data_IF_585057796604
#
_entry.id   IF_585057796604
#
_cell.length_a   1.000
_cell.length_b   1.000
_cell.length_c   1.000
_cell.angle_alpha   90.00
_cell.angle_beta   90.00
_cell.angle_gamma   90.00
#
_symmetry.space_group_name_H-M   'P 1'
#
loop_
_entity.id
_entity.type
_entity.pdbx_description
1 polymer ?
#
# COMPACT_ATOMS: atom_id res chain seq x y z
N UNK A 1 -3.63 6.44 -6.72
CA UNK A 1 -3.79 7.52 -5.57
C UNK A 1 -2.99 6.10 -4.23
N UNK A 2 -2.53 7.32 -3.50
CA UNK A 2 -1.78 6.96 -1.98
C UNK A 2 -3.07 7.26 -1.13
N UNK A 3 -3.23 6.44 0.64
CA UNK A 3 -4.29 6.92 1.27
C UNK A 3 -4.40 6.17 2.59
N UNK A 4 -3.52 7.04 3.34
CA UNK A 4 -3.89 6.07 4.71
C UNK A 4 -5.44 6.02 5.24
N UNK A 5 -5.72 4.61 5.93
CA UNK A 5 -6.73 4.89 6.09
C UNK A 5 -7.29 4.85 7.85
N UNK A 6 -6.12 5.18 8.49
CA UNK A 6 -6.73 5.83 9.41
C UNK A 6 -7.40 4.41 10.64
N UNK A 7 -6.28 3.10 10.82
CA UNK A 7 -7.38 1.65 11.68
C UNK A 7 -8.49 1.41 10.69
N UNK A 8 -8.37 1.68 9.59
CA UNK A 8 -9.63 0.44 9.01
C UNK A 8 -9.38 -1.10 9.39
N UNK A 9 -10.84 -1.06 9.84
CA UNK A 9 -11.34 -2.72 10.20
C UNK A 9 -10.62 -3.15 11.49
N UNK A 10 -9.65 -1.82 12.05
CA UNK A 10 -8.38 -2.64 13.75
C UNK A 10 -9.26 -1.68 14.39
N UNK A 11 -9.55 -2.45 15.55
CA UNK A 11 -10.50 -1.72 16.55
C UNK A 11 -9.52 -2.03 17.74
N UNK A 12 -9.23 -0.61 18.23
CA UNK A 12 -8.38 -0.29 19.41
C UNK A 12 -9.06 0.30 20.67
N UNK A 13 -8.30 0.50 21.74
CA UNK A 13 -8.94 0.50 23.03
C UNK A 13 -9.08 2.56 22.83
N UNK A 14 -8.77 3.29 21.77
CA UNK A 14 -8.38 4.33 21.49
C UNK A 14 -9.22 4.80 19.90
N UNK A 15 -9.66 3.77 19.13
CA UNK A 15 -10.43 3.61 17.98
C UNK A 15 -10.97 2.13 18.09
N UNK A 16 -12.68 2.75 18.69
CA UNK A 16 -13.40 1.97 18.66
C UNK A 16 -14.43 2.07 17.23
N UNK A 17 -15.13 0.93 17.18
CA UNK A 17 -16.23 0.70 16.37
C UNK A 17 -17.18 1.61 16.01
N UNK A 18 -17.39 2.89 17.41
CA UNK A 18 -18.45 4.16 17.05
C UNK A 18 -17.62 5.07 16.77
N UNK A 19 -16.23 5.04 16.78
CA UNK A 19 -15.34 6.63 16.16
C UNK A 19 -14.67 6.02 14.77
N UNK A 20 -14.27 4.60 14.43
CA UNK A 20 -14.37 4.05 13.66
C UNK A 20 -15.29 2.92 12.85
N UNK A 21 -15.80 3.40 12.55
CA UNK A 21 -17.25 2.42 11.93
C UNK A 21 -16.35 2.16 10.34
N UNK A 22 -16.51 1.21 9.90
CA UNK A 22 -16.01 0.48 8.56
C UNK A 22 -16.92 0.75 7.57
N UNK A 23 -18.45 0.87 7.88
CA UNK A 23 -19.40 1.00 6.82
C UNK A 23 -19.26 2.52 6.54
N UNK A 24 -19.59 3.38 7.25
CA UNK A 24 -19.12 5.08 7.43
C UNK A 24 -17.63 5.18 6.15
N UNK A 25 -16.69 4.28 6.71
CA UNK A 25 -15.73 4.72 5.56
C UNK A 25 -15.63 3.90 4.38
N UNK A 26 -16.73 2.85 4.11
CA UNK A 26 -17.20 2.71 3.48
C UNK A 26 -17.77 3.47 2.44
N UNK A 27 -18.38 4.15 2.86
CA UNK A 27 -19.18 5.05 2.41
C UNK A 27 -18.39 6.02 1.56
N UNK A 28 -17.78 6.78 2.80
CA UNK A 28 -16.76 8.27 1.99
C UNK A 28 -16.07 7.57 1.14
N UNK A 29 -15.09 6.68 1.53
CA UNK A 29 -14.20 6.29 0.26
C UNK A 29 -14.67 5.78 -0.90
N UNK A 30 -16.24 5.26 -0.75
CA UNK A 30 -16.93 5.11 -1.97
C UNK A 30 -16.88 6.04 -3.17
N UNK A 31 -17.37 7.21 -1.86
CA UNK A 31 -18.03 8.75 -2.74
C UNK A 31 -16.03 9.17 -3.10
N UNK A 32 -15.27 9.07 -2.60
CA UNK A 32 -13.43 9.42 -2.96
C UNK A 32 -13.29 8.82 -4.51
N UNK A 33 -13.43 7.41 -4.09
CA UNK A 33 -12.78 6.43 -5.43
C UNK A 33 -13.90 6.48 -6.42
N UNK A 34 -15.42 6.94 -6.29
CA UNK A 34 -16.07 7.17 -7.15
C UNK A 34 -15.90 8.50 -8.18
N UNK A 35 -15.15 9.37 -7.34
CA UNK A 35 -14.79 10.48 -8.20
C UNK A 35 -13.80 10.29 -9.11
N UNK A 36 -12.36 10.02 -8.20
CA UNK A 36 -11.17 10.12 -8.94
C UNK A 36 -10.97 8.72 -9.68
N UNK A 37 -11.12 7.51 -9.82
CA UNK A 37 -11.48 6.29 -10.40
C UNK A 37 -9.75 5.93 -10.48
N UNK A 38 -8.97 5.59 -9.64
CA UNK A 38 -7.33 5.37 -9.42
C UNK A 38 -7.27 4.23 -10.06
N UNK A 39 -6.78 4.15 -10.72
CA UNK A 39 -5.96 2.95 -11.34
C UNK A 39 -5.25 2.28 -10.41
N UNK A 40 -4.65 2.89 -9.73
CA UNK A 40 -3.53 2.52 -8.57
C UNK A 40 -4.31 3.26 -7.34
N UNK A 41 -4.80 1.94 -6.20
CA UNK A 41 -5.28 2.30 -4.82
C UNK A 41 -4.49 1.90 -3.42
N UNK A 42 -3.31 2.31 -3.49
CA UNK A 42 -2.20 2.08 -2.29
C UNK A 42 -2.90 2.73 -1.23
N UNK A 43 -2.82 1.66 0.24
CA UNK A 43 -3.14 2.33 1.68
C UNK A 43 -2.53 1.53 2.33
N UNK A 44 -2.41 2.35 3.16
CA UNK A 44 -2.08 1.79 5.26
C UNK A 44 -2.75 1.94 5.77
N UNK A 45 -2.82 0.99 7.16
CA UNK A 45 -3.56 1.14 8.19
C UNK A 45 -4.72 0.43 7.97
N UNK A 46 -4.95 -0.87 7.02
CA UNK A 46 -6.02 -1.81 7.46
C UNK A 46 -5.64 -3.17 8.09
N UNK A 47 -6.32 -3.48 8.79
CA UNK A 47 -6.58 -4.55 9.57
C UNK A 47 -5.77 -5.93 8.89
N UNK A 48 -4.61 -6.70 9.07
CA UNK A 48 -4.32 -7.69 8.66
C UNK A 48 -4.87 -9.01 8.15
N UNK A 49 -6.38 -8.36 7.88
CA UNK A 49 -7.29 -9.81 7.39
C UNK A 49 -7.80 -9.82 6.40
N UNK A 50 -7.89 -11.02 5.48
CA UNK A 50 -8.73 -11.53 4.09
C UNK A 50 -9.48 -10.71 4.18
N UNK A 51 -10.82 -10.90 5.17
CA UNK A 51 -12.14 -10.55 5.51
C UNK A 51 -12.35 -8.86 5.22
N UNK A 52 -11.21 -8.45 5.87
CA UNK A 52 -11.38 -6.94 6.09
C UNK A 52 -10.92 -6.20 4.82
N UNK A 53 -9.59 -6.91 3.84
CA UNK A 53 -9.28 -5.87 2.76
C UNK A 53 -10.17 -6.60 1.45
N UNK A 54 -11.04 -7.45 1.90
CA UNK A 54 -12.23 -7.76 0.45
C UNK A 54 -13.19 -6.83 1.57
N UNK A 55 -13.60 -6.43 2.20
CA UNK A 55 -14.65 -5.58 2.47
C UNK A 55 -14.16 -4.21 2.02
N UNK A 56 -12.85 -3.52 1.69
CA UNK A 56 -12.94 -2.83 1.52
C UNK A 56 -12.99 -2.69 -0.31
N UNK A 57 -12.39 -3.58 -0.31
CA UNK A 57 -12.20 -4.01 -2.38
C UNK A 57 -13.85 -3.69 -2.60
N UNK A 58 -14.94 -4.99 -1.78
CA UNK A 58 -16.08 -4.87 -2.28
C UNK A 58 -17.44 -3.72 -1.63
N UNK A 59 -17.24 -3.29 -0.76
CA UNK A 59 -17.85 -2.57 -0.72
C UNK A 59 -17.39 -0.59 -0.47
N UNK A 60 -16.23 -0.27 -1.23
CA UNK A 60 -15.86 0.86 -1.89
C UNK A 60 -15.47 1.10 -3.22
N UNK A 61 -14.49 0.21 -3.39
CA UNK A 61 -14.17 0.13 -4.55
C UNK A 61 -14.64 -0.05 -5.73
N UNK A 62 -15.54 -1.54 -6.07
CA UNK A 62 -16.14 -2.36 -6.48
C UNK A 62 -17.78 -1.89 -6.50
N UNK A 63 -18.16 -0.50 -6.24
CA UNK A 63 -19.39 -0.07 -6.01
C UNK A 63 -19.69 0.43 -7.46
N UNK A 64 -21.65 0.81 -7.33
CA UNK A 64 -21.66 1.60 -7.96
C UNK A 64 -21.47 1.33 -9.88
N UNK A 65 -21.45 0.14 -9.73
CA UNK A 65 -21.72 -0.63 -11.49
C UNK A 65 -19.89 -0.36 -11.19
N UNK A 66 -18.94 -0.04 -10.66
CA UNK A 66 -17.82 -0.79 -11.04
C UNK A 66 -17.39 -1.89 -10.10
N UNK A 67 -16.85 -3.04 -11.44
CA UNK A 67 -16.75 -4.19 -10.68
C UNK A 67 -15.38 -4.65 -11.09
N UNK A 68 -14.37 -3.69 -11.32
CA UNK A 68 -13.09 -4.31 -12.01
C UNK A 68 -11.66 -4.07 -11.52
N UNK A 69 -11.90 -3.41 -10.05
CA UNK A 69 -10.69 -3.45 -8.82
C UNK A 69 -10.64 -4.32 -8.49
N UNK A 70 -9.27 -4.85 -8.79
CA UNK A 70 -8.52 -6.36 -7.90
C UNK A 70 -7.58 -6.28 -7.09
N UNK A 71 -7.42 -6.54 -6.36
CA UNK A 71 -6.08 -6.61 -5.05
C UNK A 71 -5.09 -7.62 -4.92
N UNK A 72 -4.48 -6.93 -4.83
CA UNK A 72 -3.01 -8.26 -4.37
C UNK A 72 -3.27 -8.96 -3.08
N UNK A 73 -2.33 -10.05 -3.06
CA UNK A 73 -2.72 -10.88 -1.59
C UNK A 73 -1.59 -10.16 -0.36
N UNK A 74 -2.47 -10.49 0.80
CA UNK A 74 -1.98 -9.33 1.94
C UNK A 74 -1.04 -10.41 2.63
N UNK A 75 -0.09 -9.58 2.90
CA UNK A 75 1.20 -10.27 4.38
C UNK A 75 1.09 -9.27 5.20
N UNK A 76 1.89 -10.42 6.32
CA UNK A 76 2.09 -9.09 7.80
C UNK A 76 3.04 -10.21 8.41
N UNK A 77 4.31 -10.33 7.68
CA UNK A 77 5.30 -10.98 8.06
C UNK A 77 6.01 -9.90 9.62
N UNK A 78 6.12 -9.04 9.59
CA UNK A 78 6.49 -8.03 10.78
C UNK A 78 5.16 -8.08 12.21
N UNK A 79 4.15 -8.65 11.72
CA UNK A 79 2.82 -9.21 12.57
C UNK A 79 2.51 -7.87 13.50
N UNK A 80 2.14 -6.96 12.68
CA UNK A 80 1.67 -5.81 13.13
C UNK A 80 0.31 -5.68 13.27
N UNK A 81 -0.60 -4.74 13.82
CA UNK A 81 -1.98 -4.69 14.01
C UNK A 81 -2.42 -4.74 12.75
N UNK A 82 -1.71 -3.61 11.72
CA UNK A 82 -2.30 -2.84 10.75
C UNK A 82 -1.19 -3.17 9.31
N UNK A 83 -1.67 -3.36 8.38
CA UNK A 83 -1.18 -3.47 7.16
C UNK A 83 -1.16 -2.55 6.11
N UNK A 84 -0.30 -2.70 4.48
CA UNK A 84 -0.64 -1.78 3.46
C UNK A 84 -1.29 -2.85 2.51
N UNK A 85 -2.05 -2.39 1.66
CA UNK A 85 -2.30 -3.17 0.28
C UNK A 85 -2.52 -2.48 -0.57
N UNK A 86 -2.52 -2.83 -1.64
CA UNK A 86 -2.84 -2.85 -2.86
C UNK A 86 -3.89 -3.16 -3.69
N UNK A 87 -5.09 -2.15 -4.37
CA UNK A 87 -5.69 -2.50 -5.44
C UNK A 87 -5.37 -1.77 -6.79
N UNK A 88 -6.19 -2.30 -7.63
CA UNK A 88 -5.58 -1.96 -9.17
C UNK A 88 -6.96 -2.19 -10.03
N UNK A 89 -6.89 -1.27 -11.23
CA UNK A 89 -8.01 -1.72 -12.30
C UNK A 89 -7.65 -3.16 -13.53
N UNK A 90 -7.69 -3.87 -13.07
CA UNK A 90 -7.87 -5.21 -13.83
C UNK A 90 -7.94 -5.27 -15.47
N UNK A 91 -8.70 -4.36 -15.69
CA UNK A 91 -8.77 -3.68 -17.22
C UNK A 91 -7.21 -2.79 -17.76
N UNK A 92 -6.43 -2.49 -16.79
CA UNK A 92 -5.17 -2.13 -17.31
C UNK A 92 -4.29 -2.57 -16.57
N UNK A 93 -4.32 -2.84 -15.37
CA UNK A 93 -2.98 -3.92 -14.75
C UNK A 93 -3.57 -5.24 -14.40
N UNK A 94 -2.19 -6.01 -14.50
CA UNK A 94 -2.15 -7.44 -14.20
C UNK A 94 -1.05 -7.08 -12.84
N UNK A 95 -1.09 -7.96 -11.77
CA UNK A 95 -0.20 -8.67 -11.06
C UNK A 95 0.70 -9.55 -11.48
N UNK A 96 2.21 -9.11 -11.39
CA UNK A 96 3.05 -9.98 -12.22
C UNK A 96 3.58 -10.66 -10.83
N UNK A 97 4.00 -9.97 -9.92
CA UNK A 97 4.68 -10.49 -8.89
C UNK A 97 4.50 -9.27 -7.64
N UNK A 98 5.04 -10.10 -6.53
CA UNK A 98 4.32 -9.24 -4.84
C UNK A 98 5.80 -10.33 -4.13
N UNK A 99 6.45 -8.94 -3.62
CA UNK A 99 7.30 -9.44 -2.59
C UNK A 99 6.98 -8.15 -1.29
N UNK A 100 7.05 -8.84 0.41
CA UNK A 100 7.26 -7.74 1.66
C UNK A 100 8.59 -7.92 2.07
N UNK A 101 9.00 -7.19 2.03
CA UNK A 101 10.18 -6.67 3.30
C UNK A 101 9.83 -6.81 5.09
N UNK A 102 10.10 -7.88 5.63
CA UNK A 102 9.97 -7.49 6.75
C UNK A 102 10.49 -6.42 7.39
N UNK A 103 10.16 -5.78 8.34
CA UNK A 103 10.77 -4.64 9.63
C UNK A 103 10.51 -5.20 11.19
N UNK A 104 10.93 -4.67 11.70
CA UNK A 104 10.81 -4.23 13.59
C UNK A 104 9.25 -4.10 13.64
N UNK A 105 8.79 -2.58 12.56
CA UNK A 105 7.55 -2.66 12.93
C UNK A 105 6.24 -3.15 12.26
N UNK A 106 6.34 -3.37 10.53
CA UNK A 106 5.37 -3.41 9.01
C UNK A 106 6.88 -3.56 8.13
N UNK A 107 5.52 -4.49 7.34
CA UNK A 107 5.83 -5.39 6.47
C UNK A 107 5.74 -3.62 5.49
N UNK A 108 7.13 -3.66 4.54
CA UNK A 108 6.99 -2.94 3.20
C UNK A 108 6.79 -3.47 2.25
N UNK A 109 5.69 -3.34 1.36
CA UNK A 109 5.20 -4.02 0.27
C UNK A 109 5.48 -3.85 -1.17
N UNK A 110 6.33 -4.54 -2.03
CA UNK A 110 6.26 -4.16 -3.38
C UNK A 110 5.53 -4.99 -4.13
N UNK A 111 4.80 -4.83 -5.06
CA UNK A 111 3.77 -5.20 -6.22
C UNK A 111 4.06 -4.94 -7.70
N UNK A 112 4.75 -5.64 -8.09
CA UNK A 112 5.28 -5.19 -9.38
C UNK A 112 3.70 -5.95 -10.10
N UNK A 113 3.28 -4.76 -11.26
CA UNK A 113 2.24 -4.97 -12.35
C UNK A 113 2.67 -4.81 -13.86
N UNK A 114 2.32 -5.43 -14.51
CA UNK A 114 2.42 -4.92 -15.97
C UNK A 114 1.38 -4.28 -16.62
N UNK A 115 1.07 -3.11 -17.65
CA UNK A 115 0.40 -2.77 -18.21
C UNK A 115 -0.68 -3.96 -19.31
N UNK A 116 -1.41 -3.84 -19.08
CA UNK A 116 -2.74 -4.49 -20.09
C UNK A 116 -2.50 -3.77 -21.89
N UNK A 117 -1.51 -3.41 -21.96
CA UNK A 117 -1.15 -2.92 -23.44
C UNK A 117 -1.90 -4.24 -24.56
N UNK A 118 -2.84 -3.10 -25.33
CA UNK A 118 -3.36 -4.09 -26.63
C UNK A 118 -2.06 -4.49 -27.29
N UNK A 119 -0.74 -4.11 -27.34
CA UNK A 119 0.00 -4.55 -28.17
C UNK A 119 0.78 -6.11 -27.50
N UNK A 120 0.14 -6.44 -26.15
CA UNK A 120 0.80 -7.21 -25.64
C UNK A 120 0.45 -8.66 -26.39
N UNK A 121 -0.30 -8.73 -27.12
CA UNK A 121 -1.23 -9.88 -28.03
C UNK A 121 -0.12 -9.96 -28.85
N UNK A 122 0.49 -9.09 -29.76
CA UNK A 122 1.24 -9.07 -31.11
C UNK A 122 3.06 -8.90 -30.40
N UNK A 123 3.04 -8.29 -29.45
CA UNK A 123 4.85 -7.55 -29.63
C UNK A 123 5.37 -8.68 -28.44
N UNK A 124 4.54 -8.69 -27.42
CA UNK A 124 4.87 -9.39 -26.20
C UNK A 124 5.43 -8.11 -25.04
N UNK A 125 5.27 -6.77 -25.45
CA UNK A 125 5.92 -6.16 -24.98
C UNK A 125 4.85 -4.93 -23.75
N UNK A 126 5.51 -4.39 -22.68
CA UNK A 126 4.45 -3.72 -21.83
C UNK A 126 5.48 -3.54 -20.89
N UNK A 127 4.90 -2.26 -20.12
CA UNK A 127 5.79 -1.65 -19.00
C UNK A 127 5.37 -2.23 -17.89
N UNK A 128 6.49 -2.51 -17.12
CA UNK A 128 6.20 -3.23 -15.90
C UNK A 128 6.63 -2.19 -15.07
N UNK A 129 5.45 -1.70 -13.61
CA UNK A 129 5.48 -0.92 -12.70
C UNK A 129 5.85 -1.78 -11.32
N UNK A 130 6.77 -0.80 -10.43
CA UNK A 130 6.99 -1.92 -8.97
C UNK A 130 6.22 -0.44 -7.94
N UNK A 131 4.78 -1.08 -7.60
CA UNK A 131 4.67 0.20 -6.63
C UNK A 131 5.37 -0.25 -4.60
N UNK A 132 5.92 0.22 -4.56
CA UNK A 132 6.82 0.09 -2.94
C UNK A 132 6.01 0.86 -1.74
N UNK A 133 5.53 0.10 -1.23
CA UNK A 133 4.57 1.17 0.14
C UNK A 133 5.01 0.98 0.97
N UNK A 134 5.20 1.93 1.51
CA UNK A 134 5.78 2.27 3.13
C UNK A 134 4.71 3.20 4.14
N UNK A 135 4.88 2.32 5.06
CA UNK A 135 4.13 2.79 6.37
C UNK A 135 4.97 2.84 7.52
N UNK A 136 6.19 4.25 7.49
CA UNK A 136 7.49 4.06 8.27
C UNK A 136 6.84 4.60 9.70
N UNK A 137 7.78 4.29 10.54
CA UNK A 137 7.49 4.76 12.09
C UNK A 137 6.77 5.84 12.81
N UNK A 138 5.61 6.05 12.93
CA UNK A 138 5.33 7.69 13.44
C UNK A 138 6.12 7.70 14.74
N UNK A 139 5.83 8.92 14.82
CA UNK A 139 5.96 9.96 16.28
C UNK A 139 7.32 10.96 16.00
N UNK A 140 7.45 11.60 16.94
CA UNK A 140 8.78 12.69 16.96
C UNK A 140 9.63 12.32 17.28
N UNK A 141 10.06 11.21 18.56
CA UNK A 141 11.18 11.39 19.12
C UNK A 141 12.54 10.65 18.07
N UNK A 142 13.76 10.70 18.62
CA UNK A 142 14.58 10.18 18.01
C UNK A 142 14.66 8.77 17.81
N UNK A 143 14.16 8.24 18.60
CA UNK A 143 14.41 6.68 18.95
C UNK A 143 13.22 6.39 17.50
N UNK A 144 12.31 7.55 17.16
CA UNK A 144 10.84 7.01 16.19
C UNK A 144 12.10 7.31 14.60
N UNK A 145 12.47 8.64 14.71
CA UNK A 145 13.35 8.63 13.43
C UNK A 145 14.32 8.01 13.11
N UNK A 146 15.51 7.03 13.94
CA UNK A 146 16.01 6.22 13.88
C UNK A 146 15.13 4.92 13.14
N UNK A 147 14.10 4.28 13.55
CA UNK A 147 13.21 3.40 13.69
C UNK A 147 12.85 3.46 11.76
N UNK A 148 12.26 4.97 11.50
CA UNK A 148 12.18 4.48 10.27
C UNK A 148 13.39 4.82 9.21
N UNK A 149 14.66 5.28 9.23
CA UNK A 149 15.81 5.23 8.85
C UNK A 149 16.14 3.53 8.63
N UNK A 150 16.17 2.77 9.81
CA UNK A 150 16.42 1.41 9.79
C UNK A 150 15.62 0.50 8.52
N UNK A 151 14.15 1.38 8.29
CA UNK A 151 12.77 1.00 7.78
C UNK A 151 13.28 0.87 6.43
N UNK A 152 13.75 2.19 5.92
CA UNK A 152 14.30 2.54 4.73
C UNK A 152 15.41 2.16 4.05
N UNK A 153 16.73 1.75 4.86
CA UNK A 153 17.99 1.41 4.90
C UNK A 153 17.43 -0.32 4.79
N UNK A 154 16.98 -0.99 4.75
CA UNK A 154 16.04 -2.19 4.98
C UNK A 154 15.60 -2.34 3.45
N UNK A 155 14.81 -1.42 2.62
CA UNK A 155 14.55 -1.35 1.56
C UNK A 155 15.61 -1.03 0.22
N UNK A 156 16.50 -0.04 0.69
CA UNK A 156 17.55 0.60 -0.02
C UNK A 156 18.54 -0.82 -0.37
N UNK A 157 18.89 -1.78 1.05
CA UNK A 157 19.88 -2.59 1.32
C UNK A 157 19.06 -3.99 -0.02
N UNK A 158 17.71 -4.42 0.31
CA UNK A 158 16.79 -5.38 -0.91
C UNK A 158 17.05 -4.93 -2.14
N UNK A 159 17.00 -3.43 -2.48
CA UNK A 159 16.59 -2.95 -4.09
C UNK A 159 18.66 -2.76 -4.53
N UNK A 160 19.17 -2.85 -3.62
CA UNK A 160 20.92 -3.22 -4.40
C UNK A 160 21.03 -4.47 -4.55
N UNK A 161 20.54 -5.68 -3.64
CA UNK A 161 20.72 -6.66 -3.12
C UNK A 161 20.41 -7.24 -5.08
N UNK A 162 18.92 -7.03 -4.79
CA UNK A 162 17.93 -7.69 -6.27
C UNK A 162 18.38 -7.04 -7.31
N UNK A 163 19.14 -5.88 -7.14
CA UNK A 163 20.14 -4.98 -8.72
C UNK A 163 18.54 -4.43 -9.00
N UNK A 164 17.52 -3.90 -8.45
CA UNK A 164 16.16 -3.66 -8.55
C UNK A 164 16.52 -2.25 -10.10
N UNK A 165 15.70 -2.49 -11.31
CA UNK A 165 15.77 -1.55 -11.83
C UNK A 165 14.25 -1.51 -12.96
N UNK A 166 14.20 -0.45 -13.68
CA UNK A 166 13.43 -0.38 -14.25
C UNK A 166 11.81 0.83 -13.25
N UNK A 167 10.90 0.97 -13.59
CA UNK A 167 10.31 2.15 -12.83
C UNK A 167 9.41 1.89 -11.54
N UNK A 168 10.59 2.25 -10.75
CA UNK A 168 10.04 2.10 -9.15
C UNK A 168 9.36 3.27 -8.72
N UNK A 169 8.09 3.24 -8.10
CA UNK A 169 7.60 3.77 -6.98
C UNK A 169 7.23 3.72 -5.95
N UNK A 170 7.94 4.74 -5.15
CA UNK A 170 7.85 4.53 -3.51
C UNK A 170 6.48 5.77 -3.29
N UNK A 171 5.71 4.80 -2.27
CA UNK A 171 5.10 5.71 -1.74
C UNK A 171 4.32 5.28 -0.63
N UNK A 172 3.71 5.99 0.05
CA UNK A 172 2.90 5.92 1.19
C UNK A 172 2.94 6.82 2.36
N UNK A 173 2.97 6.21 3.93
CA UNK A 173 2.82 7.06 4.65
C UNK A 173 4.42 7.10 4.93
N UNK A 174 5.42 8.23 5.03
CA UNK A 174 6.45 7.79 5.83
C UNK A 174 6.52 8.26 7.15
N UNK A 175 6.01 9.61 7.55
CA UNK A 175 5.75 9.81 9.00
C UNK A 175 7.64 10.64 9.07
N UNK A 176 7.68 10.74 8.05
CA UNK A 176 9.12 12.20 7.96
C UNK A 176 8.96 13.28 7.92
N UNK A 177 9.40 14.21 8.92
CA UNK A 177 9.23 15.30 9.68
C UNK A 177 9.96 16.23 8.60
N UNK A 178 11.15 15.99 8.06
CA UNK A 178 12.60 17.01 7.24
C UNK A 178 12.94 16.10 6.56
N UNK A 179 13.86 16.57 5.58
CA UNK A 179 14.94 16.36 4.64
C UNK A 179 15.79 16.10 5.07
N UNK A 180 16.08 16.34 6.29
CA UNK A 180 17.45 15.95 7.11
C UNK A 180 17.37 14.46 8.09
N UNK A 181 16.32 14.32 8.15
CA UNK A 181 15.94 12.43 8.34
C UNK A 181 16.50 11.99 7.63
N UNK A 182 17.53 10.75 8.69
CA UNK A 182 18.28 10.09 7.71
C UNK A 182 17.41 9.34 6.64
N UNK A 183 16.17 8.75 7.42
CA UNK A 183 14.81 8.04 6.20
C UNK A 183 14.98 8.53 4.59
N UNK A 184 14.57 10.07 4.85
CA UNK A 184 14.67 10.81 3.79
C UNK A 184 16.07 11.08 2.89
N UNK A 185 16.99 10.84 3.56
CA UNK A 185 18.20 10.87 2.44
C UNK A 185 18.56 9.38 2.16
N UNK A 186 18.50 8.26 2.45
CA UNK A 186 18.63 6.81 2.26
C UNK A 186 17.79 7.12 1.00
N UNK A 187 16.14 7.75 0.39
CA UNK A 187 15.66 7.28 -0.38
C UNK A 187 15.36 8.61 -1.99
#
# INVERSE_FOLDING_TARGET
MQYNLLNYGNTTSYCSTTINNIDDKNGYLKDIIGYLKPDIFAVEEIHGTNSVVDNLLNNALNQDGRTYYQRASITNYSGSDICNMLYFDARKFTLYSQYAISTSLRDINLYTLYYNSPDVANNNDTAFMTFILLHLKAGSYSSDAQTRADMTAALMNYLDVENATGNNLAMGDFNVYSSSEEAFQNL
#
